data_IF_177383583714
#
_entry.id   IF_177383583714
#
_cell.length_a   1.000
_cell.length_b   1.000
_cell.length_c   1.000
_cell.angle_alpha   90.00
_cell.angle_beta   90.00
_cell.angle_gamma   90.00
#
_symmetry.space_group_name_H-M   'P 1'
#
loop_
_entity.id
_entity.type
_entity.pdbx_description
1 polymer ?
#
# COMPACT_ATOMS: atom_id res chain seq x y z
N UNK A 1 4.94 11.22 -16.40
CA UNK A 1 3.80 11.17 -15.50
C UNK A 1 2.52 11.42 -16.33
N UNK A 2 1.40 11.01 -15.36
CA UNK A 2 0.42 11.10 -16.34
C UNK A 2 0.10 12.41 -16.09
N UNK A 3 -0.02 13.83 -16.99
CA UNK A 3 -0.51 15.30 -16.74
C UNK A 3 -1.69 15.58 -15.94
N UNK A 4 -2.72 14.47 -16.42
CA UNK A 4 -4.10 14.52 -15.70
C UNK A 4 -3.70 14.20 -13.88
N UNK A 5 -3.00 13.90 -13.53
CA UNK A 5 -3.08 13.61 -11.71
C UNK A 5 -2.15 15.09 -11.30
N UNK A 6 -1.94 15.50 -11.92
CA UNK A 6 -1.38 16.61 -11.67
C UNK A 6 -1.82 18.12 -11.30
N UNK A 7 -2.38 18.08 -12.41
CA UNK A 7 -3.63 18.57 -12.51
C UNK A 7 -5.25 18.46 -11.46
N UNK A 8 -5.43 17.58 -11.42
CA UNK A 8 -6.51 17.02 -10.07
C UNK A 8 -5.84 17.14 -8.95
N UNK A 9 -4.65 17.21 -8.32
CA UNK A 9 -4.40 17.64 -7.31
C UNK A 9 -4.47 18.92 -7.21
N UNK A 10 -3.91 19.72 -8.12
CA UNK A 10 -3.89 21.20 -8.46
C UNK A 10 -5.43 21.77 -8.35
N UNK A 11 -5.95 21.25 -8.64
CA UNK A 11 -7.45 21.54 -8.34
C UNK A 11 -8.16 21.60 -6.99
N UNK A 12 -7.70 20.01 -6.27
CA UNK A 12 -7.99 19.85 -5.04
C UNK A 12 -6.80 20.79 -4.25
N UNK A 13 -5.88 21.44 -4.16
CA UNK A 13 -5.68 21.81 -3.50
C UNK A 13 -5.85 23.79 -3.44
N UNK A 14 -6.61 24.00 -4.44
CA UNK A 14 -7.43 25.56 -4.21
C UNK A 14 -8.91 25.49 -3.37
N UNK A 15 -9.36 24.30 -3.21
CA UNK A 15 -10.45 24.48 -2.54
C UNK A 15 -10.17 23.62 -0.84
N UNK A 16 -9.03 22.48 -0.99
CA UNK A 16 -8.59 22.25 0.21
C UNK A 16 -7.01 21.83 0.36
N UNK A 17 -6.54 22.14 0.87
CA UNK A 17 -4.66 21.52 0.41
C UNK A 17 -4.95 20.66 1.50
N UNK A 18 -5.52 20.14 2.59
CA UNK A 18 -5.61 18.66 3.11
C UNK A 18 -6.23 17.76 2.82
N UNK A 19 -7.13 17.75 1.71
CA UNK A 19 -7.56 16.33 0.84
C UNK A 19 -6.45 15.53 1.14
N UNK A 20 -6.63 14.44 1.51
CA UNK A 20 -6.10 13.33 1.16
C UNK A 20 -6.53 12.47 0.24
N UNK A 21 -5.50 12.62 -0.61
CA UNK A 21 -5.60 11.59 -2.18
C UNK A 21 -4.76 10.68 -1.95
N UNK A 22 -5.57 9.13 -2.34
CA UNK A 22 -5.28 7.50 -1.90
C UNK A 22 -5.27 7.07 -3.66
N UNK A 23 -4.60 6.37 -3.99
CA UNK A 23 -4.82 6.02 -5.56
C UNK A 23 -4.76 4.44 -5.57
N UNK A 24 -6.14 3.71 -5.83
CA UNK A 24 -6.00 2.39 -6.23
C UNK A 24 -4.90 2.18 -7.50
N UNK A 25 -3.34 2.07 -7.21
CA UNK A 25 -2.98 1.36 -8.05
C UNK A 25 -2.56 -0.10 -8.39
N UNK A 26 -3.02 -0.73 -8.77
CA UNK A 26 -3.00 -2.09 -8.55
C UNK A 26 -1.51 -3.32 -9.60
N UNK A 27 -0.55 -2.37 -9.42
CA UNK A 27 0.82 -2.66 -10.06
C UNK A 27 1.27 -4.13 -8.90
N UNK A 28 1.66 -4.74 -9.51
CA UNK A 28 2.55 -6.27 -8.71
C UNK A 28 3.64 -5.56 -7.87
N UNK A 29 4.50 -4.70 -8.14
CA UNK A 29 5.59 -4.17 -7.76
C UNK A 29 5.86 -2.76 -7.69
N UNK A 30 6.44 -1.89 -6.41
CA UNK A 30 6.36 -0.49 -6.49
C UNK A 30 7.03 -0.03 -7.21
N UNK A 31 7.71 -0.33 -8.81
CA UNK A 31 8.79 0.69 -9.42
C UNK A 31 6.75 0.56 -10.61
N UNK A 32 6.04 -0.28 -10.27
CA UNK A 32 4.75 0.09 -11.25
C UNK A 32 3.87 1.13 -10.79
N UNK A 33 3.59 1.18 -9.59
CA UNK A 33 3.46 2.41 -8.74
C UNK A 33 3.86 4.10 -8.58
N UNK A 34 5.24 3.63 -8.87
CA UNK A 34 5.86 4.78 -8.52
C UNK A 34 5.92 5.99 -9.66
N UNK A 35 5.51 5.76 -10.64
CA UNK A 35 4.74 7.26 -11.01
C UNK A 35 3.46 8.07 -10.82
N UNK A 36 2.95 7.24 -9.70
CA UNK A 36 1.84 7.91 -8.92
C UNK A 36 1.72 9.14 -7.67
N UNK A 37 2.67 8.39 -6.91
CA UNK A 37 3.10 8.85 -5.70
C UNK A 37 3.67 10.06 -5.69
N UNK A 38 3.72 10.76 -6.45
CA UNK A 38 3.99 12.24 -6.40
C UNK A 38 2.90 13.43 -6.57
N UNK A 39 1.98 13.10 -7.18
CA UNK A 39 0.53 13.47 -7.34
C UNK A 39 -0.49 13.45 -5.80
N UNK A 40 -0.28 11.92 -5.82
CA UNK A 40 -0.80 11.47 -4.67
C UNK A 40 -0.44 11.46 -3.57
N UNK A 41 -1.09 11.58 -2.00
CA UNK A 41 -0.64 11.23 -1.26
C UNK A 41 0.03 9.67 -0.78
N UNK A 42 -0.78 8.88 -1.29
CA UNK A 42 -0.53 7.41 -1.22
C UNK A 42 -0.77 6.63 -2.37
N UNK A 43 -0.25 5.49 -2.35
CA UNK A 43 -0.93 4.63 -3.18
C UNK A 43 -1.14 2.86 -2.21
N UNK A 44 -2.91 2.44 -2.54
CA UNK A 44 -3.14 1.20 -1.94
C UNK A 44 -1.95 0.16 -2.01
N UNK A 45 -0.91 -0.33 -0.94
CA UNK A 45 -0.22 -1.30 -0.72
C UNK A 45 -0.53 -2.37 -1.06
N UNK A 46 -0.97 -3.20 -2.49
CA UNK A 46 -1.21 -4.49 -2.41
C UNK A 46 -0.15 -5.10 -2.68
N UNK A 47 1.61 -5.22 -3.20
CA UNK A 47 2.48 -5.73 -2.24
C UNK A 47 2.66 -6.05 -0.91
N UNK A 48 2.53 -5.37 -0.08
CA UNK A 48 2.45 -5.73 1.22
C UNK A 48 1.41 -6.41 1.37
N UNK A 49 0.30 -6.10 1.34
CA UNK A 49 -0.70 -6.62 1.41
C UNK A 49 -1.24 -7.97 1.38
N UNK A 50 -0.21 -8.54 0.16
CA UNK A 50 0.23 -9.98 -0.06
C UNK A 50 1.11 -10.64 0.87
N UNK A 51 2.18 -9.95 1.31
CA UNK A 51 3.57 -10.08 2.15
C UNK A 51 2.46 -10.63 3.52
N UNK A 52 2.21 -9.61 4.06
CA UNK A 52 1.34 -9.34 5.15
C UNK A 52 0.33 -10.62 5.02
N UNK A 53 -0.28 -11.32 4.45
CA UNK A 53 -1.31 -11.98 4.62
C UNK A 53 -0.64 -13.69 4.69
N UNK A 54 0.50 -13.60 3.46
CA UNK A 54 1.56 -15.03 3.60
C UNK A 54 2.69 -14.42 4.69
N UNK A 55 3.04 -13.76 5.22
CA UNK A 55 3.89 -13.64 6.80
C UNK A 55 2.89 -14.83 7.61
N UNK A 56 1.52 -13.77 7.98
CA UNK A 56 0.59 -14.32 8.97
C UNK A 56 0.07 -15.94 8.75
N UNK A 57 -0.24 -16.65 7.57
CA UNK A 57 -0.37 -17.45 7.17
C UNK A 57 0.52 -18.70 7.45
N UNK A 58 2.01 -18.23 7.33
CA UNK A 58 3.46 -19.26 7.37
C UNK A 58 3.53 -19.22 9.32
N UNK A 59 3.54 -17.80 9.96
CA UNK A 59 3.53 -18.07 11.07
C UNK A 59 5.51 -17.32 11.16
N UNK A 60 5.79 -17.31 10.18
CA UNK A 60 7.16 -16.16 9.83
C UNK A 60 6.94 -15.29 9.30
N UNK A 61 8.03 -14.27 9.50
CA UNK A 61 8.43 -13.19 8.55
C UNK A 61 9.05 -13.46 6.80
N UNK A 62 8.13 -13.07 5.84
CA UNK A 62 8.23 -13.06 4.70
C UNK A 62 8.99 -11.82 3.95
N UNK A 63 9.68 -11.24 5.11
CA UNK A 63 10.41 -9.88 4.56
C UNK A 63 9.57 -9.02 4.82
N UNK A 64 8.91 -8.59 5.53
CA UNK A 64 8.15 -7.06 5.93
C UNK A 64 8.68 -6.12 5.79
N UNK A 65 9.70 -5.79 6.59
CA UNK A 65 10.91 -5.02 6.69
C UNK A 65 11.50 -4.37 5.88
N UNK A 66 11.99 -5.41 5.05
CA UNK A 66 12.85 -5.80 3.88
C UNK A 66 11.79 -4.91 2.41
N UNK A 67 10.71 -5.48 2.39
CA UNK A 67 9.63 -4.75 1.35
C UNK A 67 9.55 -3.36 2.03
N UNK A 68 8.95 -3.02 3.02
CA UNK A 68 9.03 -1.00 3.65
C UNK A 68 9.96 -0.28 3.18
N UNK A 69 11.44 -1.32 3.72
CA UNK A 69 12.70 -0.52 3.24
C UNK A 69 12.75 0.02 2.13
N UNK A 70 12.59 -1.27 0.73
CA UNK A 70 12.65 -1.41 -0.77
C UNK A 70 11.25 -0.21 -1.10
N UNK A 71 10.38 -0.50 -0.83
CA UNK A 71 9.24 0.82 -0.98
C UNK A 71 9.34 1.79 -1.55
N UNK A 72 9.75 2.67 0.58
CA UNK A 72 10.06 4.03 0.34
C UNK A 72 11.42 4.55 -0.15
N UNK A 73 12.61 3.27 -0.72
CA UNK A 73 13.09 3.91 -1.60
C UNK A 73 12.63 4.04 -3.23
N UNK A 74 11.79 3.08 -3.38
CA UNK A 74 11.25 3.50 -4.99
C UNK A 74 10.78 4.34 -4.99
N UNK A 75 9.80 4.72 -3.81
CA UNK A 75 8.89 6.26 -3.41
C UNK A 75 9.47 7.01 -3.62
N UNK A 76 10.32 7.15 -2.90
CA UNK A 76 11.03 8.35 -2.55
C UNK A 76 11.83 9.25 -3.85
N UNK A 77 12.62 7.76 -4.65
CA UNK A 77 13.43 8.52 -5.41
C UNK A 77 12.22 8.70 -6.92
N UNK A 78 11.40 8.70 -6.46
CA UNK A 78 10.10 8.74 -7.73
C UNK A 78 9.70 10.19 -7.26
N UNK A 79 9.28 10.14 -5.96
CA UNK A 79 8.51 11.68 -5.13
C UNK A 79 9.34 12.49 -4.93
N UNK A 80 10.75 12.58 -4.60
CA UNK A 80 11.46 13.34 -3.93
C UNK A 80 11.12 13.94 -2.66
N UNK A 81 10.52 13.02 -1.85
CA UNK A 81 10.16 12.76 -0.37
C UNK A 81 9.69 12.03 0.24
N UNK A 82 9.38 11.53 1.18
CA UNK A 82 9.15 10.50 2.43
C UNK A 82 7.42 10.63 1.49
N UNK A 83 6.72 9.25 0.77
CA UNK A 83 5.73 8.98 0.69
C UNK A 83 5.18 8.03 1.99
N UNK A 84 3.82 8.22 2.65
CA UNK A 84 2.92 7.76 2.97
C UNK A 84 2.26 6.28 2.43
N UNK A 85 2.34 5.12 3.97
CA UNK A 85 2.06 3.99 3.04
C UNK A 85 0.31 3.92 3.23
N UNK A 86 0.07 3.19 2.09
CA UNK A 86 -1.50 2.75 2.68
C UNK A 86 -1.38 1.27 2.82
N UNK A 87 -0.82 0.66 3.72
CA UNK A 87 -1.34 -0.80 3.55
C UNK A 87 -2.92 -1.15 3.81
N UNK A 88 -3.31 -2.44 3.70
CA UNK A 88 -4.49 -3.50 3.88
C UNK A 88 -4.28 -5.04 3.68
N UNK A 89 -4.89 -5.78 4.33
CA UNK A 89 -4.94 -7.07 3.93
C UNK A 89 -5.62 -7.57 2.33
N UNK A 90 -7.28 -6.68 2.82
CA UNK A 90 -7.65 -7.23 1.22
C UNK A 90 -8.91 -6.35 1.25
N UNK A 91 -9.21 -5.99 -0.04
CA UNK A 91 -10.31 -4.92 -0.57
C UNK A 91 -12.10 -6.07 -1.01
N UNK A 92 -12.30 -5.18 -1.33
CA UNK A 92 -13.80 -5.81 -1.94
C UNK A 92 -13.43 -6.89 -3.68
N UNK A 93 -12.15 -6.57 -4.63
CA UNK A 93 -11.72 -7.28 -5.23
C UNK A 93 -10.66 -8.44 -5.06
N UNK A 94 -10.73 -8.55 -3.81
CA UNK A 94 -10.02 -9.91 -3.37
C UNK A 94 -10.50 -10.86 -2.58
N UNK A 95 -10.11 -12.23 -2.50
CA UNK A 95 -10.59 -12.89 -1.76
C UNK A 95 -10.66 -12.45 -0.29
N UNK A 96 -11.85 -12.66 0.98
CA UNK A 96 -11.40 -12.67 2.01
C UNK A 96 -10.16 -12.90 2.74
N UNK A 97 -9.66 -12.27 3.41
CA UNK A 97 -8.67 -12.76 4.47
C UNK A 97 -8.88 -14.37 5.03
N UNK A 98 -10.00 -14.51 5.79
CA UNK A 98 -10.24 -15.34 6.15
C UNK A 98 -9.88 -16.85 5.65
N UNK A 99 -10.74 -16.33 4.36
CA UNK A 99 -10.47 -17.71 2.94
C UNK A 99 -8.78 -17.92 2.81
N UNK A 100 -8.37 -17.01 2.58
CA UNK A 100 -6.91 -17.20 2.38
C UNK A 100 -5.95 -17.65 4.13
N UNK A 101 -6.12 -17.45 4.65
CA UNK A 101 -5.77 -18.00 6.22
C UNK A 101 -6.60 -19.55 6.70
N UNK A 102 -7.57 -19.90 5.86
CA UNK A 102 -8.08 -21.31 5.63
C UNK A 102 -8.56 -21.34 7.25
N UNK A 103 -9.27 -20.40 7.52
CA UNK A 103 -10.36 -20.50 8.29
C UNK A 103 -9.02 -20.01 9.92
N UNK A 104 -8.46 -19.99 9.94
CA UNK A 104 -7.69 -20.29 11.30
C UNK A 104 -7.08 -18.46 11.46
N UNK A 105 -8.16 -18.48 12.68
CA UNK A 105 -8.28 -17.54 13.77
C UNK A 105 -7.03 -16.51 14.37
N UNK A 106 -6.46 -17.96 14.79
CA UNK A 106 -4.65 -17.36 15.48
C UNK A 106 -4.51 -16.26 14.28
N UNK A 107 -4.56 -16.77 13.02
CA UNK A 107 -3.50 -16.63 11.92
C UNK A 107 -4.31 -15.12 12.11
N UNK A 108 -5.67 -15.15 11.52
CA UNK A 108 -5.94 -13.98 11.34
C UNK A 108 -5.72 -12.64 12.80
N UNK A 109 -5.43 -13.16 13.80
CA UNK A 109 -4.91 -12.09 14.74
C UNK A 109 -3.67 -11.57 14.75
N UNK A 110 -3.06 -12.57 14.07
CA UNK A 110 -1.40 -12.17 13.52
C UNK A 110 -1.52 -10.89 12.39
N UNK A 111 -2.53 -11.36 11.61
CA UNK A 111 -2.57 -10.57 10.53
C UNK A 111 -2.77 -9.39 10.95
N UNK A 112 -3.88 -8.90 11.52
CA UNK A 112 -4.59 -7.76 12.03
C UNK A 112 -3.83 -7.02 12.91
N UNK A 113 -2.51 -7.58 13.80
CA UNK A 113 -1.50 -6.89 14.51
C UNK A 113 -0.49 -6.60 13.51
N UNK A 114 -0.07 -7.10 12.46
CA UNK A 114 1.34 -6.47 11.72
C UNK A 114 0.32 -5.39 10.68
N UNK A 115 -0.64 -5.47 10.61
CA UNK A 115 -1.38 -4.23 9.96
C UNK A 115 -1.96 -2.86 11.00
N UNK A 116 -1.42 -3.19 11.96
CA UNK A 116 -2.16 -2.39 13.36
C UNK A 116 -1.00 -1.72 14.06
N UNK A 117 0.19 -1.63 13.26
CA UNK A 117 1.47 -1.64 13.73
C UNK A 117 2.66 -0.90 13.26
#
# INVERSE_FOLDING_TARGET
MPQWWSEYRGGLDKVDPHAYLVGEVTGSHYRLDAPFVKPLNAVFDFPMAVRLIKSARRGRDDGIGAALVHMQTVYQAAAGHYVMDAPFLSNHDQQRVMTDLRGNLEHMKVAAALLLT
#
